data_IF_225992464085
#
_entry.id   IF_225992464085
#
_cell.length_a   1.000
_cell.length_b   1.000
_cell.length_c   1.000
_cell.angle_alpha   90.00
_cell.angle_beta   90.00
_cell.angle_gamma   90.00
#
_symmetry.space_group_name_H-M   'P 1'
#
loop_
_entity.id
_entity.type
_entity.pdbx_description
1 polymer ?
2 non-polymer ?
3 non-polymer ?
4 water ?
#
# COMPACT_ATOMS: atom_id res chain seq x y z
N UNK A 9 -18.04 6.31 -25.12
CA UNK A 9 -17.95 6.25 -23.67
C UNK A 9 -19.30 6.60 -23.04
N UNK A 10 -20.13 7.29 -23.82
CA UNK A 10 -21.49 7.58 -23.39
C UNK A 10 -22.30 6.29 -23.34
N UNK A 11 -23.07 6.12 -22.27
CA UNK A 11 -23.84 4.92 -22.05
C UNK A 11 -23.12 3.84 -21.26
N UNK A 12 -21.80 3.91 -21.16
CA UNK A 12 -21.06 2.97 -20.33
C UNK A 12 -21.46 3.13 -18.87
N UNK A 13 -21.59 2.00 -18.17
CA UNK A 13 -22.18 1.97 -16.85
C UNK A 13 -21.17 1.43 -15.85
N UNK A 14 -20.87 2.22 -14.82
CA UNK A 14 -19.88 1.88 -13.81
C UNK A 14 -20.53 1.91 -12.44
N UNK A 15 -20.22 0.90 -11.63
CA UNK A 15 -20.67 0.83 -10.26
C UNK A 15 -19.50 0.84 -9.30
N UNK A 16 -19.73 1.24 -8.06
CA UNK A 16 -18.64 1.33 -7.09
C UNK A 16 -19.14 1.05 -5.70
N UNK A 17 -18.35 0.30 -4.94
CA UNK A 17 -18.49 0.18 -3.49
C UNK A 17 -17.22 0.76 -2.87
N UNK A 18 -17.37 1.88 -2.18
CA UNK A 18 -16.27 2.47 -1.42
C UNK A 18 -16.78 2.88 -0.05
N UNK A 19 -15.86 2.91 0.91
CA UNK A 19 -16.18 3.46 2.21
C UNK A 19 -16.27 4.98 2.09
N UNK A 20 -17.31 5.56 2.71
CA UNK A 20 -17.53 7.01 2.70
C UNK A 20 -16.33 7.77 3.23
N UNK A 21 -15.27 7.05 3.54
CA UNK A 21 -14.08 7.56 4.15
C UNK A 21 -12.97 7.60 3.10
N UNK A 22 -12.90 6.52 2.31
CA UNK A 22 -12.30 6.57 0.98
C UNK A 22 -13.02 7.57 0.08
N UNK A 23 -14.36 7.53 0.06
CA UNK A 23 -15.14 8.38 -0.83
C UNK A 23 -14.83 9.85 -0.57
N UNK A 24 -14.95 10.28 0.69
CA UNK A 24 -14.76 11.69 1.02
C UNK A 24 -13.35 12.16 0.72
N UNK A 25 -12.36 11.33 1.06
CA UNK A 25 -10.97 11.73 0.93
C UNK A 25 -10.53 11.75 -0.53
N UNK A 26 -11.01 10.81 -1.31
CA UNK A 26 -10.85 10.89 -2.76
C UNK A 26 -11.74 11.94 -3.38
N UNK A 27 -12.66 12.52 -2.60
CA UNK A 27 -13.74 13.37 -3.12
C UNK A 27 -14.45 12.64 -4.25
N UNK A 28 -14.77 11.37 -4.00
CA UNK A 28 -15.24 10.49 -5.07
C UNK A 28 -16.61 10.90 -5.59
N UNK A 29 -17.46 11.50 -4.74
CA UNK A 29 -18.77 11.94 -5.19
C UNK A 29 -18.64 13.03 -6.25
N UNK A 30 -17.60 13.86 -6.17
CA UNK A 30 -17.35 14.85 -7.21
C UNK A 30 -16.85 14.18 -8.49
N UNK A 31 -16.06 13.10 -8.34
CA UNK A 31 -15.58 12.38 -9.52
C UNK A 31 -16.71 11.64 -10.22
N UNK A 32 -17.69 11.13 -9.45
CA UNK A 32 -18.84 10.48 -10.08
C UNK A 32 -19.65 11.46 -10.90
N UNK A 33 -19.88 12.67 -10.37
CA UNK A 33 -20.55 13.70 -11.15
C UNK A 33 -19.71 14.10 -12.36
N UNK A 34 -18.38 14.08 -12.22
CA UNK A 34 -17.51 14.31 -13.37
C UNK A 34 -17.79 13.31 -14.49
N UNK A 35 -17.94 12.03 -14.14
CA UNK A 35 -18.14 11.00 -15.14
C UNK A 35 -19.53 11.06 -15.76
N UNK A 36 -20.54 11.46 -14.97
CA UNK A 36 -21.90 11.52 -15.50
C UNK A 36 -22.03 12.58 -16.58
N UNK A 37 -21.20 13.63 -16.53
CA UNK A 37 -21.24 14.63 -17.59
C UNK A 37 -20.58 14.10 -18.85
N UNK A 38 -19.64 13.17 -18.70
CA UNK A 38 -19.00 12.53 -19.85
C UNK A 38 -19.95 11.58 -20.59
N UNK A 39 -21.14 11.34 -20.06
CA UNK A 39 -22.10 10.43 -20.67
C UNK A 39 -22.26 9.12 -19.95
N UNK A 40 -21.59 8.91 -18.82
CA UNK A 40 -21.65 7.66 -18.09
C UNK A 40 -22.82 7.64 -17.11
N UNK A 41 -23.20 6.44 -16.70
CA UNK A 41 -24.04 6.22 -15.53
C UNK A 41 -23.16 5.66 -14.44
N UNK A 42 -23.08 6.37 -13.31
CA UNK A 42 -22.28 5.96 -12.16
C UNK A 42 -23.25 5.65 -11.03
N UNK A 43 -23.28 4.38 -10.62
CA UNK A 43 -24.21 3.91 -9.61
C UNK A 43 -23.43 3.52 -8.36
N UNK A 44 -23.95 3.95 -7.20
CA UNK A 44 -23.40 3.52 -5.91
C UNK A 44 -24.05 2.19 -5.55
N UNK A 45 -23.25 1.13 -5.55
CA UNK A 45 -23.79 -0.21 -5.36
C UNK A 45 -24.37 -0.37 -3.97
N UNK A 46 -25.50 -1.08 -3.88
CA UNK A 46 -26.06 -1.52 -2.61
C UNK A 46 -25.75 -3.01 -2.48
N UNK A 47 -24.80 -3.34 -1.60
CA UNK A 47 -24.52 -4.73 -1.25
C UNK A 47 -25.53 -5.31 -0.29
N UNK A 48 -26.74 -4.75 -0.22
CA UNK A 48 -27.87 -5.42 0.39
C UNK A 48 -28.68 -6.20 -0.65
N UNK A 49 -28.78 -5.63 -1.86
CA UNK A 49 -29.40 -6.23 -3.03
C UNK A 49 -28.44 -7.22 -3.67
N UNK A 50 -28.95 -8.20 -4.42
CA UNK A 50 -28.07 -8.94 -5.32
C UNK A 50 -27.60 -8.00 -6.44
N UNK A 51 -26.34 -8.15 -6.84
CA UNK A 51 -25.74 -7.16 -7.70
C UNK A 51 -26.30 -7.25 -9.12
N UNK A 52 -26.86 -8.41 -9.49
CA UNK A 52 -27.51 -8.55 -10.79
C UNK A 52 -28.72 -7.61 -10.91
N UNK A 53 -29.34 -7.28 -9.78
CA UNK A 53 -30.45 -6.33 -9.79
C UNK A 53 -30.00 -4.91 -10.13
N UNK A 54 -28.70 -4.64 -10.05
CA UNK A 54 -28.14 -3.34 -10.34
C UNK A 54 -27.37 -3.30 -11.65
N UNK A 55 -27.36 -4.39 -12.41
CA UNK A 55 -26.65 -4.45 -13.66
C UNK A 55 -27.43 -3.81 -14.78
N UNK A 56 -26.84 -3.84 -15.99
CA UNK A 56 -25.51 -4.40 -16.24
C UNK A 56 -24.40 -3.46 -15.80
N UNK A 57 -23.18 -3.96 -15.69
CA UNK A 57 -22.04 -3.16 -15.26
C UNK A 57 -20.88 -3.39 -16.20
N UNK A 58 -20.33 -2.31 -16.75
CA UNK A 58 -19.14 -2.40 -17.59
C UNK A 58 -17.87 -2.37 -16.77
N UNK A 59 -17.85 -1.64 -15.65
CA UNK A 59 -16.68 -1.52 -14.79
C UNK A 59 -17.16 -1.47 -13.34
N UNK A 60 -16.45 -2.18 -12.46
CA UNK A 60 -16.68 -2.13 -11.03
C UNK A 60 -15.39 -1.70 -10.36
N UNK A 61 -15.41 -0.55 -9.69
CA UNK A 61 -14.27 -0.04 -8.95
C UNK A 61 -14.61 -0.09 -7.47
N UNK A 62 -13.70 -0.65 -6.67
CA UNK A 62 -14.04 -0.94 -5.28
C UNK A 62 -12.77 -0.99 -4.44
N UNK A 63 -12.97 -0.98 -3.12
CA UNK A 63 -11.94 -1.33 -2.14
C UNK A 63 -12.67 -1.99 -0.97
N UNK A 64 -12.92 -3.30 -1.11
CA UNK A 64 -13.64 -4.08 -0.11
C UNK A 64 -12.71 -4.75 0.89
N UNK A 65 -11.52 -4.20 1.11
CA UNK A 65 -10.54 -4.87 1.97
C UNK A 65 -11.06 -5.05 3.39
N UNK A 66 -11.93 -4.16 3.85
CA UNK A 66 -12.44 -4.24 5.21
C UNK A 66 -13.61 -5.20 5.34
N UNK A 67 -14.35 -5.46 4.25
CA UNK A 67 -15.22 -6.63 4.21
C UNK A 67 -14.42 -7.91 4.07
N UNK A 68 -13.36 -7.88 3.26
CA UNK A 68 -12.53 -9.07 3.07
C UNK A 68 -11.94 -9.54 4.39
N UNK A 69 -11.52 -8.60 5.23
CA UNK A 69 -10.95 -8.96 6.53
C UNK A 69 -11.96 -9.66 7.40
N UNK A 70 -13.19 -9.13 7.47
CA UNK A 70 -14.22 -9.73 8.33
C UNK A 70 -14.62 -11.11 7.82
N UNK A 71 -14.72 -11.26 6.49
CA UNK A 71 -15.10 -12.55 5.91
C UNK A 71 -14.09 -13.64 6.25
N UNK A 72 -12.80 -13.29 6.33
CA UNK A 72 -11.79 -14.28 6.69
C UNK A 72 -11.88 -14.66 8.16
N UNK A 73 -12.41 -13.76 9.01
CA UNK A 73 -12.59 -14.05 10.43
C UNK A 73 -13.99 -14.60 10.73
N UNK A 74 -14.63 -15.23 9.73
CA UNK A 74 -15.88 -15.96 9.92
C UNK A 74 -17.03 -15.05 10.33
N UNK A 75 -17.12 -13.87 9.71
CA UNK A 75 -18.26 -12.99 9.87
C UNK A 75 -19.33 -13.38 8.85
N UNK A 76 -20.52 -13.75 9.35
CA UNK A 76 -21.57 -14.25 8.46
C UNK A 76 -21.99 -13.18 7.46
N UNK A 77 -22.10 -11.93 7.90
CA UNK A 77 -22.51 -10.87 7.00
C UNK A 77 -21.49 -10.64 5.90
N UNK A 78 -20.20 -10.70 6.24
CA UNK A 78 -19.17 -10.36 5.27
C UNK A 78 -18.89 -11.49 4.28
N UNK A 79 -18.89 -12.75 4.72
CA UNK A 79 -18.80 -13.83 3.73
C UNK A 79 -19.98 -13.82 2.77
N UNK A 80 -21.16 -13.43 3.24
CA UNK A 80 -22.28 -13.33 2.31
C UNK A 80 -22.00 -12.27 1.26
N UNK A 81 -21.43 -11.13 1.67
CA UNK A 81 -21.12 -10.06 0.71
C UNK A 81 -20.05 -10.50 -0.28
N UNK A 82 -19.01 -11.17 0.20
CA UNK A 82 -17.92 -11.60 -0.70
C UNK A 82 -18.43 -12.64 -1.68
N UNK A 83 -19.33 -13.53 -1.22
CA UNK A 83 -19.88 -14.55 -2.11
C UNK A 83 -20.60 -13.92 -3.30
N UNK A 84 -21.48 -12.96 -3.02
CA UNK A 84 -22.32 -12.41 -4.08
C UNK A 84 -21.51 -11.63 -5.10
N UNK A 85 -20.44 -10.98 -4.68
CA UNK A 85 -19.58 -10.28 -5.64
C UNK A 85 -18.77 -11.28 -6.47
N UNK A 86 -18.30 -12.36 -5.84
CA UNK A 86 -17.50 -13.33 -6.57
C UNK A 86 -18.34 -14.12 -7.57
N UNK A 87 -19.57 -14.49 -7.19
CA UNK A 87 -20.43 -15.22 -8.11
C UNK A 87 -21.04 -14.30 -9.17
N UNK A 88 -21.06 -12.99 -8.93
CA UNK A 88 -21.43 -12.06 -10.00
C UNK A 88 -20.29 -11.92 -11.00
N UNK A 89 -19.04 -11.98 -10.52
CA UNK A 89 -17.90 -11.87 -11.42
C UNK A 89 -17.79 -13.11 -12.30
N UNK A 90 -18.03 -14.29 -11.74
CA UNK A 90 -17.98 -15.51 -12.55
C UNK A 90 -19.08 -15.51 -13.61
N UNK A 91 -20.25 -14.97 -13.29
CA UNK A 91 -21.33 -14.88 -14.26
C UNK A 91 -21.14 -13.73 -15.24
N UNK A 92 -20.16 -12.85 -15.02
CA UNK A 92 -19.91 -11.70 -15.88
C UNK A 92 -18.42 -11.49 -16.02
N UNK A 93 -17.76 -12.27 -16.88
CA UNK A 93 -16.33 -12.02 -17.15
C UNK A 93 -16.07 -10.84 -18.05
N UNK A 94 -17.13 -10.22 -18.61
CA UNK A 94 -16.96 -9.01 -19.40
C UNK A 94 -16.82 -7.77 -18.53
N UNK A 95 -17.42 -7.79 -17.34
CA UNK A 95 -17.31 -6.65 -16.43
C UNK A 95 -15.88 -6.52 -15.93
N UNK A 96 -15.31 -5.32 -16.07
CA UNK A 96 -13.96 -5.05 -15.63
C UNK A 96 -13.97 -4.79 -14.12
N UNK A 97 -13.06 -5.44 -13.40
CA UNK A 97 -12.98 -5.32 -11.95
C UNK A 97 -11.69 -4.59 -11.60
N UNK A 98 -11.81 -3.46 -10.92
CA UNK A 98 -10.68 -2.68 -10.43
C UNK A 98 -10.83 -2.56 -8.92
N UNK A 99 -10.13 -3.41 -8.18
CA UNK A 99 -9.22 -4.40 -8.74
C UNK A 99 -9.66 -5.81 -8.34
N UNK A 100 -9.09 -6.84 -8.97
CA UNK A 100 -9.41 -8.22 -8.57
C UNK A 100 -9.20 -8.45 -7.07
N UNK A 101 -9.93 -9.42 -6.54
CA UNK A 101 -9.99 -9.69 -5.10
C UNK A 101 -8.75 -10.39 -4.57
N UNK A 102 -8.18 -11.39 -5.28
CA UNK A 102 -6.90 -11.96 -4.81
C UNK A 102 -5.82 -10.92 -4.59
N UNK A 103 -5.83 -9.82 -5.36
CA UNK A 103 -4.89 -8.74 -5.11
C UNK A 103 -5.23 -7.98 -3.83
N UNK A 104 -6.52 -7.89 -3.49
CA UNK A 104 -6.92 -7.24 -2.24
C UNK A 104 -6.37 -8.01 -1.05
N UNK A 105 -6.57 -9.34 -1.04
CA UNK A 105 -6.12 -10.15 0.09
C UNK A 105 -4.60 -10.08 0.26
N UNK A 106 -3.86 -9.99 -0.83
CA UNK A 106 -2.40 -9.93 -0.75
C UNK A 106 -1.94 -8.63 -0.10
N UNK A 107 -2.53 -7.51 -0.52
CA UNK A 107 -2.04 -6.20 -0.10
C UNK A 107 -2.52 -5.78 1.28
N UNK A 108 -3.51 -6.47 1.85
CA UNK A 108 -3.92 -6.16 3.22
C UNK A 108 -3.06 -6.86 4.25
N UNK A 109 -2.19 -7.77 3.85
CA UNK A 109 -1.32 -8.52 4.75
C UNK A 109 0.12 -8.10 4.49
N UNK A 110 0.74 -7.44 5.47
CA UNK A 110 2.10 -6.94 5.29
C UNK A 110 3.09 -8.06 5.04
N UNK A 111 2.90 -9.20 5.73
CA UNK A 111 3.79 -10.34 5.52
C UNK A 111 3.71 -10.84 4.09
N UNK A 112 2.50 -10.99 3.56
CA UNK A 112 2.35 -11.45 2.18
C UNK A 112 2.85 -10.42 1.18
N UNK A 113 2.59 -9.14 1.45
CA UNK A 113 3.04 -8.08 0.55
C UNK A 113 4.56 -7.97 0.53
N UNK A 114 5.20 -8.10 1.69
CA UNK A 114 6.66 -8.03 1.75
C UNK A 114 7.30 -9.22 1.04
N UNK A 115 6.68 -10.40 1.16
CA UNK A 115 7.21 -11.56 0.46
C UNK A 115 6.99 -11.44 -1.04
N UNK A 116 5.85 -10.88 -1.46
CA UNK A 116 5.61 -10.67 -2.89
C UNK A 116 6.68 -9.76 -3.48
N UNK A 117 7.02 -8.69 -2.75
CA UNK A 117 8.02 -7.73 -3.22
C UNK A 117 9.36 -8.42 -3.43
N UNK A 118 9.79 -9.22 -2.44
CA UNK A 118 11.08 -9.89 -2.52
C UNK A 118 11.14 -10.85 -3.70
N UNK A 119 10.01 -11.46 -4.07
CA UNK A 119 10.00 -12.36 -5.21
C UNK A 119 10.04 -11.58 -6.52
N UNK A 120 9.37 -10.43 -6.59
CA UNK A 120 9.45 -9.60 -7.79
C UNK A 120 10.87 -9.05 -8.00
N UNK A 121 11.59 -8.82 -6.92
CA UNK A 121 12.98 -8.32 -7.03
C UNK A 121 13.87 -9.42 -7.65
N UNK A 122 13.69 -10.66 -7.24
CA UNK A 122 14.40 -11.77 -7.85
C UNK A 122 13.98 -11.96 -9.31
N UNK A 123 12.76 -11.56 -9.65
CA UNK A 123 12.30 -11.63 -11.03
C UNK A 123 13.06 -10.66 -11.92
N UNK A 124 13.17 -9.40 -11.49
CA UNK A 124 13.81 -8.39 -12.32
C UNK A 124 15.32 -8.59 -12.40
N UNK A 125 15.94 -9.08 -11.31
CA UNK A 125 17.38 -9.29 -11.25
C UNK A 125 18.16 -8.02 -11.58
N UNK A 126 17.62 -6.88 -11.14
CA UNK A 126 18.26 -5.58 -11.31
C UNK A 126 18.84 -5.17 -9.97
N UNK A 127 20.14 -4.90 -9.96
CA UNK A 127 20.88 -4.56 -8.74
C UNK A 127 20.42 -3.24 -8.12
N UNK A 128 19.52 -2.51 -8.76
CA UNK A 128 19.05 -1.24 -8.24
C UNK A 128 17.90 -1.37 -7.26
N UNK A 129 17.29 -2.55 -7.12
CA UNK A 129 16.14 -2.73 -6.24
C UNK A 129 16.60 -3.59 -5.07
N UNK A 130 16.10 -3.28 -3.88
CA UNK A 130 16.36 -4.12 -2.72
C UNK A 130 15.17 -4.05 -1.78
N UNK A 131 15.04 -5.08 -0.95
CA UNK A 131 14.08 -5.10 0.13
C UNK A 131 14.80 -5.22 1.47
N UNK A 132 14.45 -4.40 2.46
CA UNK A 132 14.99 -4.62 3.80
C UNK A 132 14.52 -5.97 4.33
N UNK A 133 15.37 -6.68 5.06
CA UNK A 133 14.96 -7.94 5.67
C UNK A 133 13.76 -7.74 6.59
N UNK A 134 12.93 -8.77 6.69
CA UNK A 134 11.71 -8.70 7.47
C UNK A 134 11.35 -10.08 7.99
N UNK A 135 10.39 -10.12 8.90
CA UNK A 135 9.83 -11.36 9.43
C UNK A 135 8.61 -11.02 10.26
N UNK A 136 7.70 -11.98 10.36
CA UNK A 136 6.52 -11.82 11.21
C UNK A 136 6.84 -12.33 12.61
N UNK A 137 6.52 -11.53 13.62
CA UNK A 137 6.82 -11.83 15.02
C UNK A 137 5.48 -12.02 15.74
N UNK A 138 5.02 -13.27 15.82
CA UNK A 138 3.78 -13.56 16.50
C UNK A 138 3.90 -13.42 18.01
N UNK A 139 5.11 -13.47 18.55
CA UNK A 139 5.31 -13.38 20.00
C UNK A 139 6.78 -13.13 20.29
N UNK A 140 7.04 -12.45 21.39
CA UNK A 140 8.40 -12.34 21.91
C UNK A 140 8.76 -13.62 22.65
N UNK A 141 10.06 -13.93 22.67
CA UNK A 141 10.55 -15.20 23.21
C UNK A 141 11.73 -14.96 24.14
N UNK A 142 11.50 -14.18 25.20
CA UNK A 142 12.42 -14.12 26.31
C UNK A 142 13.57 -13.14 26.14
N UNK A 143 14.56 -13.33 27.01
CA UNK A 143 15.76 -12.49 27.05
C UNK A 143 16.62 -12.64 25.81
N UNK A 144 16.28 -13.57 24.92
CA UNK A 144 17.13 -13.95 23.80
C UNK A 144 16.44 -13.69 22.47
N UNK A 145 15.58 -12.67 22.42
CA UNK A 145 14.71 -12.47 21.26
C UNK A 145 15.50 -12.15 20.01
N UNK A 146 16.60 -11.40 20.14
CA UNK A 146 17.32 -10.93 18.96
C UNK A 146 17.91 -12.07 18.15
N UNK A 147 18.32 -13.16 18.79
CA UNK A 147 18.89 -14.27 18.03
C UNK A 147 17.85 -14.88 17.10
N UNK A 148 16.57 -14.82 17.46
CA UNK A 148 15.53 -15.22 16.52
C UNK A 148 15.43 -14.22 15.37
N UNK A 149 15.60 -12.94 15.66
CA UNK A 149 15.58 -11.92 14.61
C UNK A 149 16.87 -11.92 13.79
N UNK A 150 18.00 -12.26 14.42
CA UNK A 150 19.27 -12.28 13.69
C UNK A 150 19.28 -13.36 12.61
N UNK A 151 18.54 -14.45 12.80
CA UNK A 151 18.51 -15.52 11.81
C UNK A 151 17.63 -15.19 10.61
N UNK A 152 16.84 -14.13 10.68
CA UNK A 152 16.12 -13.63 9.52
C UNK A 152 16.78 -12.40 8.91
N UNK A 153 17.98 -12.05 9.37
CA UNK A 153 18.74 -10.96 8.83
C UNK A 153 18.43 -9.60 9.41
N UNK A 154 17.73 -9.53 10.54
CA UNK A 154 17.31 -8.26 11.12
C UNK A 154 18.33 -7.77 12.14
N UNK A 155 18.61 -6.47 12.09
CA UNK A 155 19.53 -5.82 13.02
C UNK A 155 18.91 -4.54 13.54
N UNK A 156 19.50 -4.00 14.60
CA UNK A 156 19.11 -2.68 15.08
C UNK A 156 19.63 -1.60 14.14
N UNK A 157 18.82 -0.60 13.80
CA UNK A 157 17.43 -0.46 14.24
C UNK A 157 16.45 -1.10 13.27
N UNK A 158 15.28 -1.50 13.77
CA UNK A 158 14.20 -2.02 12.94
C UNK A 158 12.90 -1.35 13.32
N UNK A 159 11.89 -1.50 12.46
CA UNK A 159 10.59 -0.88 12.63
C UNK A 159 9.54 -1.96 12.87
N UNK A 160 8.70 -1.76 13.87
CA UNK A 160 7.59 -2.64 14.16
C UNK A 160 6.32 -2.06 13.55
N UNK A 161 5.64 -2.84 12.72
CA UNK A 161 4.39 -2.41 12.10
C UNK A 161 3.32 -3.47 12.33
N UNK A 162 2.07 -3.05 12.17
CA UNK A 162 0.98 -4.02 12.17
C UNK A 162 1.13 -4.97 10.99
N UNK A 163 0.64 -6.18 11.17
CA UNK A 163 0.74 -7.25 10.17
C UNK A 163 -0.44 -7.25 9.21
N UNK A 164 -1.49 -6.48 9.51
CA UNK A 164 -2.58 -6.19 8.59
C UNK A 164 -2.51 -4.71 8.24
N UNK A 165 -2.30 -4.41 6.97
CA UNK A 165 -2.03 -3.04 6.53
C UNK A 165 -3.30 -2.30 6.13
N UNK A 166 -4.29 -2.29 7.03
CA UNK A 166 -5.52 -1.55 6.80
C UNK A 166 -6.25 -1.38 8.12
N UNK A 167 -7.05 -0.33 8.21
CA UNK A 167 -7.85 -0.08 9.38
C UNK A 167 -7.19 0.84 10.38
N UNK A 168 -7.86 0.99 11.52
CA UNK A 168 -7.38 1.87 12.57
C UNK A 168 -6.08 1.33 13.16
N UNK A 169 -5.14 2.24 13.40
CA UNK A 169 -3.83 1.98 14.00
C UNK A 169 -2.92 1.14 13.11
N UNK A 170 -3.29 0.92 11.85
CA UNK A 170 -2.41 0.20 10.94
C UNK A 170 -1.21 1.03 10.53
N UNK A 171 -1.26 2.35 10.73
CA UNK A 171 -0.14 3.24 10.45
C UNK A 171 0.70 3.54 11.68
N UNK A 172 0.28 3.08 12.85
CA UNK A 172 1.05 3.28 14.07
C UNK A 172 2.21 2.29 14.11
N UNK A 173 3.43 2.81 14.18
CA UNK A 173 4.63 1.99 14.14
C UNK A 173 5.56 2.40 15.28
N UNK A 174 6.63 1.64 15.44
CA UNK A 174 7.65 1.90 16.44
C UNK A 174 9.00 1.44 15.92
N UNK A 175 10.02 2.27 16.12
CA UNK A 175 11.39 1.96 15.71
C UNK A 175 12.20 1.64 16.95
N UNK A 176 12.83 0.46 16.96
CA UNK A 176 13.55 -0.05 18.10
C UNK A 176 15.05 0.05 17.82
N UNK A 177 15.81 0.57 18.79
CA UNK A 177 17.22 0.86 18.58
C UNK A 177 18.18 -0.05 19.33
N UNK A 178 17.73 -0.71 20.39
CA UNK A 178 18.65 -1.48 21.22
C UNK A 178 17.88 -2.60 21.93
N UNK A 179 18.63 -3.40 22.70
CA UNK A 179 18.03 -4.50 23.44
C UNK A 179 17.05 -4.01 24.49
N UNK A 180 17.32 -2.84 25.08
CA UNK A 180 16.43 -2.30 26.11
C UNK A 180 15.06 -1.96 25.55
N UNK A 181 14.97 -1.66 24.25
CA UNK A 181 13.74 -1.19 23.64
C UNK A 181 12.84 -2.25 23.05
N UNK A 182 13.09 -3.53 23.32
CA UNK A 182 12.23 -4.57 22.77
C UNK A 182 10.86 -4.60 23.41
N UNK A 183 10.70 -3.99 24.59
CA UNK A 183 9.38 -3.91 25.22
C UNK A 183 8.42 -3.04 24.42
N UNK A 184 8.93 -2.22 23.50
CA UNK A 184 8.06 -1.45 22.62
C UNK A 184 7.32 -2.32 21.62
N UNK A 185 7.83 -3.51 21.31
CA UNK A 185 7.15 -4.42 20.41
C UNK A 185 5.84 -4.86 21.03
N UNK A 186 4.77 -4.84 20.24
CA UNK A 186 3.47 -5.35 20.67
C UNK A 186 2.99 -6.38 19.66
N UNK A 187 3.19 -7.66 19.95
CA UNK A 187 2.87 -8.72 18.96
C UNK A 187 1.39 -9.04 18.96
N UNK A 188 0.89 -9.73 17.91
CA UNK A 188 1.62 -10.15 16.71
C UNK A 188 1.84 -8.99 15.75
N UNK A 189 3.02 -8.91 15.15
CA UNK A 189 3.40 -7.75 14.36
C UNK A 189 4.36 -8.18 13.26
N UNK A 190 4.75 -7.21 12.45
CA UNK A 190 5.76 -7.39 11.40
C UNK A 190 6.91 -6.45 11.70
N UNK A 191 8.12 -7.00 11.74
CA UNK A 191 9.33 -6.22 11.97
C UNK A 191 10.11 -6.14 10.67
N UNK A 192 10.77 -5.00 10.46
CA UNK A 192 11.46 -4.71 9.22
C UNK A 192 12.66 -3.82 9.51
N UNK A 193 13.79 -4.14 8.86
CA UNK A 193 15.01 -3.37 9.06
C UNK A 193 14.80 -1.91 8.65
N UNK A 194 15.22 -0.99 9.52
CA UNK A 194 15.15 0.43 9.23
C UNK A 194 16.31 0.82 8.32
N UNK A 195 15.99 1.51 7.23
CA UNK A 195 16.99 1.90 6.22
C UNK A 195 17.15 3.41 6.30
N UNK A 196 18.40 3.86 6.53
CA UNK A 196 18.70 5.28 6.43
C UNK A 196 18.50 5.74 4.99
N UNK A 197 17.75 6.83 4.82
CA UNK A 197 17.40 7.28 3.47
C UNK A 197 17.34 8.80 3.36
N UNK A 198 17.98 9.53 4.28
CA UNK A 198 18.05 10.99 4.25
C UNK A 198 16.68 11.63 4.30
N UNK A 199 15.72 10.96 4.94
CA UNK A 199 14.42 11.54 5.30
C UNK A 199 13.64 12.02 4.08
N UNK A 200 13.73 11.28 2.98
CA UNK A 200 12.96 11.57 1.78
C UNK A 200 12.25 10.31 1.35
N UNK A 201 10.92 10.36 1.28
CA UNK A 201 10.10 9.25 0.85
C UNK A 201 9.47 9.58 -0.50
N UNK A 202 9.64 8.67 -1.47
CA UNK A 202 9.08 8.83 -2.80
C UNK A 202 7.85 7.93 -2.91
N UNK A 203 6.67 8.54 -2.85
CA UNK A 203 5.41 7.82 -2.97
C UNK A 203 5.01 7.76 -4.44
N UNK A 204 4.97 6.55 -4.99
CA UNK A 204 4.61 6.33 -6.39
C UNK A 204 3.14 5.93 -6.44
N UNK A 205 2.31 6.79 -7.02
CA UNK A 205 0.88 6.53 -7.15
C UNK A 205 0.60 6.05 -8.57
N UNK A 206 0.05 4.84 -8.69
CA UNK A 206 -0.18 4.19 -9.98
C UNK A 206 -1.68 4.16 -10.25
N UNK A 207 -2.08 4.63 -11.43
CA UNK A 207 -3.46 4.53 -11.90
C UNK A 207 -3.37 3.93 -13.31
N UNK A 208 -3.46 2.61 -13.39
CA UNK A 208 -3.30 1.94 -14.68
C UNK A 208 -1.89 2.04 -15.20
N UNK A 209 -1.73 2.67 -16.37
CA UNK A 209 -0.41 2.82 -16.97
C UNK A 209 0.30 4.08 -16.50
N UNK A 210 -0.44 5.18 -16.29
CA UNK A 210 0.16 6.41 -15.81
C UNK A 210 0.47 6.29 -14.31
N UNK A 211 1.55 6.94 -13.91
CA UNK A 211 1.98 6.93 -12.52
C UNK A 211 2.51 8.30 -12.14
N UNK A 212 2.46 8.60 -10.85
CA UNK A 212 2.92 9.89 -10.32
C UNK A 212 3.83 9.63 -9.13
N UNK A 213 5.02 10.23 -9.16
CA UNK A 213 5.98 10.13 -8.07
C UNK A 213 5.89 11.40 -7.24
N UNK A 214 5.52 11.25 -5.97
CA UNK A 214 5.34 12.36 -5.05
C UNK A 214 6.40 12.26 -3.96
N UNK A 215 7.16 13.33 -3.76
CA UNK A 215 8.22 13.38 -2.76
C UNK A 215 7.64 13.88 -1.44
N UNK A 216 7.85 13.12 -0.38
CA UNK A 216 7.23 13.36 0.91
C UNK A 216 8.29 13.35 2.01
N UNK A 217 7.99 13.98 3.15
CA UNK A 217 8.90 13.88 4.30
C UNK A 217 8.90 12.46 4.87
N UNK A 218 9.97 12.14 5.58
CA UNK A 218 10.16 10.79 6.12
C UNK A 218 11.05 10.87 7.36
N UNK A 219 11.36 9.69 7.91
CA UNK A 219 12.17 9.62 9.12
C UNK A 219 13.61 10.00 8.83
N UNK A 220 14.21 10.75 9.75
CA UNK A 220 15.59 11.18 9.60
C UNK A 220 16.55 9.99 9.78
N UNK A 221 17.84 10.28 9.63
CA UNK A 221 18.85 9.25 9.75
C UNK A 221 19.18 8.98 11.22
N UNK A 222 19.47 7.71 11.52
CA UNK A 222 19.96 7.32 12.82
C UNK A 222 21.25 6.51 12.63
N UNK A 223 21.99 6.36 13.72
CA UNK A 223 23.23 5.60 13.68
C UNK A 223 22.95 4.15 13.31
N UNK A 224 23.73 3.63 12.37
CA UNK A 224 23.64 2.21 12.03
C UNK A 224 24.14 1.36 13.19
N UNK A 225 23.52 0.19 13.36
CA UNK A 225 23.84 -0.65 14.49
C UNK A 225 23.02 -0.29 15.71
N UNK A 226 23.55 -0.57 16.89
CA UNK A 226 22.85 -0.32 18.15
C UNK A 226 23.13 1.09 18.63
N UNK A 227 22.08 1.78 19.07
CA UNK A 227 22.18 3.10 19.67
C UNK A 227 21.62 3.06 21.09
N UNK A 228 22.00 4.06 21.88
CA UNK A 228 21.48 4.23 23.24
C UNK A 228 20.16 5.00 23.25
N UNK A 229 19.41 4.95 22.16
CA UNK A 229 18.22 5.77 22.00
C UNK A 229 16.97 5.00 22.42
N UNK A 230 16.04 5.71 23.05
CA UNK A 230 14.77 5.11 23.43
C UNK A 230 13.91 4.82 22.21
N UNK A 231 13.06 3.82 22.32
CA UNK A 231 12.16 3.47 21.21
C UNK A 231 11.21 4.62 20.92
N UNK A 232 10.91 4.82 19.64
CA UNK A 232 10.12 5.95 19.18
C UNK A 232 8.85 5.43 18.53
N UNK A 233 7.71 5.87 19.04
CA UNK A 233 6.41 5.55 18.46
C UNK A 233 5.93 6.69 17.58
N UNK A 234 5.43 6.34 16.39
CA UNK A 234 5.02 7.35 15.43
C UNK A 234 3.91 6.79 14.55
N UNK A 235 3.32 7.68 13.76
CA UNK A 235 2.28 7.33 12.79
C UNK A 235 2.84 7.60 11.39
N UNK A 236 2.97 6.54 10.59
CA UNK A 236 3.61 6.66 9.28
C UNK A 236 2.84 7.61 8.37
N UNK A 237 1.50 7.61 8.48
CA UNK A 237 0.71 8.53 7.68
C UNK A 237 0.93 9.98 8.12
N UNK A 238 0.99 10.21 9.42
CA UNK A 238 1.21 11.57 9.91
C UNK A 238 2.61 12.05 9.58
N UNK A 239 3.60 11.16 9.66
CA UNK A 239 4.99 11.56 9.43
C UNK A 239 5.20 11.91 7.96
N UNK A 240 4.56 11.19 7.05
CA UNK A 240 4.82 11.34 5.62
C UNK A 240 3.67 12.03 4.88
N UNK A 241 2.73 12.63 5.61
CA UNK A 241 1.64 13.39 5.03
C UNK A 241 2.28 14.49 4.17
N UNK A 242 1.56 15.09 3.14
CA UNK A 242 2.32 15.92 2.18
C UNK A 242 3.23 16.91 2.88
N UNK A 243 2.91 17.24 4.15
CA UNK A 243 3.83 17.94 5.03
C UNK A 243 3.53 17.60 6.48
N UNK A 244 4.45 16.86 7.11
CA UNK A 244 4.61 16.82 8.56
C UNK A 244 5.78 17.69 8.97
N UNK A 245 5.71 18.26 10.17
CA UNK A 245 6.85 18.87 10.83
C UNK A 245 7.01 18.15 12.17
N UNK A 246 7.95 17.22 12.23
CA UNK A 246 8.14 16.37 13.39
C UNK A 246 9.61 16.36 13.78
N UNK A 247 9.86 15.99 15.04
CA UNK A 247 11.22 15.76 15.50
C UNK A 247 11.86 14.62 14.73
N UNK A 248 11.07 13.78 14.08
CA UNK A 248 11.57 12.67 13.27
C UNK A 248 11.80 13.07 11.82
N UNK A 249 11.19 14.15 11.35
CA UNK A 249 11.30 14.57 9.96
C UNK A 249 12.51 15.47 9.72
N UNK A 250 12.88 16.28 10.71
CA UNK A 250 14.02 17.18 10.58
C UNK A 250 15.32 16.41 10.40
N UNK A 251 15.85 16.40 9.18
CA UNK A 251 17.11 15.71 8.92
C UNK A 251 18.28 16.49 9.49
N UNK A 252 19.21 15.78 10.13
CA UNK A 252 20.41 16.42 10.67
C UNK A 252 21.33 16.88 9.55
N UNK A 253 21.68 15.98 8.64
CA UNK A 253 22.57 16.27 7.53
C UNK A 253 22.44 15.17 6.50
N UNK A 254 22.85 15.47 5.27
CA UNK A 254 22.90 14.46 4.22
C UNK A 254 24.02 13.50 4.53
N UNK A 255 23.73 12.20 4.47
CA UNK A 255 24.71 11.17 4.78
C UNK A 255 24.63 10.07 3.75
N UNK A 256 25.79 9.70 3.18
CA UNK A 256 25.83 8.63 2.21
C UNK A 256 25.26 9.04 0.86
N UNK A 257 24.75 8.05 0.14
CA UNK A 257 24.21 8.29 -1.19
C UNK A 257 22.89 9.05 -1.08
N UNK A 258 22.73 10.08 -1.92
CA UNK A 258 21.51 10.90 -1.94
C UNK A 258 21.21 11.21 -3.41
N UNK A 259 20.66 10.22 -4.10
CA UNK A 259 20.29 10.36 -5.50
C UNK A 259 18.77 10.25 -5.63
N UNK A 260 18.32 10.65 -6.73
CA UNK A 260 16.90 10.64 -7.01
C UNK A 260 16.51 9.35 -7.72
N UNK A 261 15.29 8.86 -7.50
CA UNK A 261 14.95 7.52 -7.98
C UNK A 261 15.05 7.42 -9.49
N UNK A 262 15.45 6.24 -9.95
CA UNK A 262 15.51 5.95 -11.39
C UNK A 262 14.11 5.76 -11.94
N UNK A 263 13.78 6.51 -12.99
CA UNK A 263 12.47 6.38 -13.60
C UNK A 263 12.28 5.02 -14.25
N UNK A 264 13.37 4.40 -14.73
CA UNK A 264 13.27 3.07 -15.32
C UNK A 264 12.92 2.02 -14.26
N UNK A 265 13.49 2.15 -13.06
CA UNK A 265 13.22 1.18 -12.00
C UNK A 265 11.75 1.26 -11.58
N UNK A 266 11.21 2.48 -11.47
CA UNK A 266 9.83 2.63 -11.05
C UNK A 266 8.87 2.03 -12.09
N UNK A 267 9.17 2.25 -13.37
CA UNK A 267 8.29 1.74 -14.42
C UNK A 267 8.33 0.22 -14.48
N UNK A 268 9.53 -0.36 -14.47
CA UNK A 268 9.64 -1.81 -14.52
C UNK A 268 9.07 -2.47 -13.26
N UNK A 269 9.15 -1.78 -12.12
CA UNK A 269 8.58 -2.32 -10.89
C UNK A 269 7.06 -2.22 -10.91
N UNK A 270 6.52 -1.14 -11.49
CA UNK A 270 5.07 -1.00 -11.59
C UNK A 270 4.46 -2.06 -12.50
N UNK A 271 5.13 -2.36 -13.61
CA UNK A 271 4.64 -3.39 -14.52
C UNK A 271 4.62 -4.76 -13.84
N UNK A 272 5.68 -5.07 -13.09
CA UNK A 272 5.78 -6.37 -12.44
C UNK A 272 4.71 -6.54 -11.35
N UNK A 273 4.24 -5.44 -10.77
CA UNK A 273 3.18 -5.53 -9.78
C UNK A 273 1.81 -5.69 -10.44
N UNK A 274 1.59 -5.03 -11.57
CA UNK A 274 0.33 -5.18 -12.29
C UNK A 274 0.22 -6.56 -12.92
N UNK A 275 1.34 -7.14 -13.36
CA UNK A 275 1.28 -8.47 -13.95
C UNK A 275 1.08 -9.54 -12.88
N UNK A 276 1.68 -9.36 -11.71
CA UNK A 276 1.63 -10.39 -10.67
C UNK A 276 0.30 -10.41 -9.94
N UNK A 277 -0.40 -9.28 -9.87
CA UNK A 277 -1.64 -9.20 -9.10
C UNK A 277 -2.86 -8.81 -9.93
N UNK A 278 -2.68 -8.35 -11.17
CA UNK A 278 -3.80 -7.75 -11.87
C UNK A 278 -4.26 -6.43 -11.29
N UNK A 279 -3.50 -5.87 -10.36
CA UNK A 279 -3.86 -4.62 -9.71
C UNK A 279 -3.52 -3.45 -10.64
N UNK A 280 -4.33 -2.41 -10.58
CA UNK A 280 -4.10 -1.21 -11.37
C UNK A 280 -4.27 0.09 -10.57
N UNK A 281 -4.79 0.03 -9.36
CA UNK A 281 -4.93 1.20 -8.50
C UNK A 281 -4.13 0.89 -7.23
N UNK A 282 -2.92 1.41 -7.13
CA UNK A 282 -2.08 1.10 -5.98
C UNK A 282 -0.98 2.14 -5.85
N UNK A 283 -0.30 2.09 -4.72
CA UNK A 283 0.81 2.99 -4.45
C UNK A 283 2.00 2.24 -3.89
N UNK A 284 3.19 2.74 -4.23
CA UNK A 284 4.44 2.13 -3.82
C UNK A 284 5.24 3.17 -3.04
N UNK A 285 5.62 2.82 -1.81
CA UNK A 285 6.47 3.67 -0.99
C UNK A 285 7.92 3.25 -1.18
N UNK A 286 8.74 4.17 -1.68
CA UNK A 286 10.12 3.87 -2.07
C UNK A 286 11.05 4.84 -1.36
N UNK A 287 12.11 4.31 -0.78
CA UNK A 287 13.18 5.11 -0.18
C UNK A 287 14.50 4.71 -0.82
N UNK A 288 15.46 5.62 -0.76
CA UNK A 288 16.78 5.41 -1.37
C UNK A 288 17.76 5.08 -0.26
N UNK A 289 18.23 3.83 -0.26
CA UNK A 289 19.26 3.37 0.67
C UNK A 289 20.51 4.24 0.53
N UNK A 290 20.76 5.12 1.52
CA UNK A 290 21.91 6.03 1.50
C UNK A 290 23.24 5.31 1.72
N UNK A 291 23.15 3.99 1.74
CA UNK A 291 24.21 3.11 2.21
C UNK A 291 24.55 2.03 1.18
N UNK A 292 23.72 1.86 0.16
CA UNK A 292 24.12 1.22 -1.10
C UNK A 292 23.64 1.98 -2.34
N UNK A 293 22.68 2.89 -2.21
CA UNK A 293 22.11 3.59 -3.34
C UNK A 293 20.89 2.93 -3.96
N UNK A 294 20.46 1.79 -3.44
CA UNK A 294 19.43 0.98 -4.08
C UNK A 294 18.04 1.50 -3.73
N UNK A 295 17.07 1.15 -4.59
CA UNK A 295 15.67 1.43 -4.34
C UNK A 295 15.12 0.42 -3.35
N UNK A 296 14.55 0.91 -2.25
CA UNK A 296 14.01 0.06 -1.20
C UNK A 296 12.50 0.27 -1.14
N UNK A 297 11.74 -0.76 -1.54
CA UNK A 297 10.29 -0.74 -1.40
C UNK A 297 9.95 -1.18 0.01
N UNK A 298 9.31 -0.29 0.77
CA UNK A 298 9.04 -0.55 2.18
C UNK A 298 7.58 -0.87 2.46
N UNK A 299 6.65 -0.49 1.58
CA UNK A 299 5.24 -0.78 1.78
C UNK A 299 4.52 -0.71 0.43
N UNK A 300 3.45 -1.49 0.31
CA UNK A 300 2.54 -1.43 -0.83
C UNK A 300 1.16 -1.05 -0.31
N UNK A 301 0.43 -0.26 -1.09
CA UNK A 301 -0.88 0.25 -0.71
C UNK A 301 -1.87 -0.04 -1.82
N UNK A 302 -2.95 -0.73 -1.47
CA UNK A 302 -4.02 -1.00 -2.43
C UNK A 302 -4.95 0.20 -2.51
N UNK A 303 -5.14 0.72 -3.74
CA UNK A 303 -5.99 1.86 -4.07
C UNK A 303 -5.89 2.93 -2.98
N UNK A 304 -4.80 3.70 -2.96
CA UNK A 304 -4.58 4.63 -1.84
C UNK A 304 -5.42 5.89 -1.92
N UNK A 305 -5.08 6.88 -1.10
CA UNK A 305 -5.84 8.12 -1.07
C UNK A 305 -5.51 9.09 -2.18
N UNK A 306 -4.34 8.94 -2.81
CA UNK A 306 -3.89 9.85 -3.87
C UNK A 306 -3.99 11.30 -3.41
N UNK A 307 -3.59 11.55 -2.17
CA UNK A 307 -3.78 12.85 -1.52
C UNK A 307 -3.10 13.97 -2.29
N UNK A 308 -3.89 14.85 -2.89
CA UNK A 308 -3.36 16.02 -3.58
C UNK A 308 -2.52 15.70 -4.80
N UNK A 309 -2.52 14.42 -5.23
CA UNK A 309 -1.83 14.06 -6.47
C UNK A 309 -2.33 14.90 -7.62
N UNK A 310 -1.39 15.47 -8.38
CA UNK A 310 -1.72 16.33 -9.50
C UNK A 310 -2.39 15.50 -10.60
N UNK A 311 -3.61 15.91 -10.99
CA UNK A 311 -4.29 15.42 -12.18
C UNK A 311 -4.81 13.99 -11.99
N UNK A 312 -5.23 13.66 -10.77
CA UNK A 312 -5.65 12.29 -10.47
C UNK A 312 -7.00 11.96 -11.10
N UNK A 313 -7.96 12.89 -11.02
CA UNK A 313 -9.27 12.66 -11.61
C UNK A 313 -9.16 12.44 -13.11
N UNK A 314 -8.27 13.18 -13.77
CA UNK A 314 -8.09 13.02 -15.22
C UNK A 314 -7.46 11.67 -15.54
N UNK A 315 -6.44 11.27 -14.79
CA UNK A 315 -5.84 9.97 -15.02
C UNK A 315 -6.80 8.83 -14.68
N UNK A 316 -7.79 9.09 -13.82
CA UNK A 316 -8.72 8.03 -13.45
C UNK A 316 -9.75 7.78 -14.55
N UNK A 317 -10.30 8.84 -15.16
CA UNK A 317 -11.09 8.64 -16.38
C UNK A 317 -10.29 7.92 -17.46
N UNK A 318 -9.12 8.45 -17.81
CA UNK A 318 -8.36 7.84 -18.89
C UNK A 318 -8.08 6.37 -18.63
N UNK A 319 -7.95 5.98 -17.36
CA UNK A 319 -7.82 4.57 -17.03
C UNK A 319 -9.13 3.81 -17.26
N UNK A 320 -10.25 4.39 -16.82
CA UNK A 320 -11.55 3.74 -17.01
C UNK A 320 -11.86 3.65 -18.51
N UNK A 321 -11.54 4.69 -19.26
CA UNK A 321 -11.75 4.64 -20.71
C UNK A 321 -10.81 3.66 -21.37
N UNK A 322 -9.60 3.48 -20.83
CA UNK A 322 -8.62 2.57 -21.42
C UNK A 322 -9.09 1.13 -21.30
N UNK A 323 -9.48 0.71 -20.10
CA UNK A 323 -9.90 -0.68 -19.89
C UNK A 323 -11.17 -1.00 -20.66
N UNK A 324 -12.00 0.00 -20.97
CA UNK A 324 -13.20 -0.23 -21.75
C UNK A 324 -12.92 -0.34 -23.24
N UNK A 325 -11.74 0.07 -23.70
CA UNK A 325 -11.35 -0.06 -25.09
C UNK A 325 -10.81 -1.44 -25.44
N UNK A 326 -10.79 -2.37 -24.48
CA UNK A 326 -10.30 -3.72 -24.73
C UNK A 326 -11.40 -4.75 -24.72
#
# INVERSE_FOLDING_TARGET
GSGTMQTFLKGKRVGYWLSEKKIKKLNFQAFAELCRKRGMEVVQLNLSRPIEEQGPLDVIIHKLTDVILEADQNDSQSLELVHRFQEYIDAHPETIVLDPLPAIRTLLDRSKSYELIRKIEAYMEDDRICSPPFMELTSLCGDDTMRLLEKNGLTFPFICKTRVAHGTNSHEMAIVFNQEGLNAIQPPCVVQNFINHNAVLYKVFVVGESYTVVQRPSLKNFSAGTSDRESIFFNSHNVSKPESSSVLTELDKIEGVFERPSDEVIRELSRALRQALGVSLFGIDIIINNQTGQHAVIDINAFPGYEGVSEFFTDLLNHIATVLQGQSTAM
#
